data_IF_801724304308
#
_entry.id   IF_801724304308
#
_cell.length_a   1.000
_cell.length_b   1.000
_cell.length_c   1.000
_cell.angle_alpha   90.00
_cell.angle_beta   90.00
_cell.angle_gamma   90.00
#
_symmetry.space_group_name_H-M   'P 1'
#
loop_
_entity.id
_entity.type
_entity.pdbx_description
1 polymer ?
#
# COMPACT_ATOMS: atom_id res chain seq x y z
N UNK A 1 -9.46 -25.85 -16.29
CA UNK A 1 -10.32 -25.91 -15.01
C UNK A 1 -10.67 -24.59 -15.15
N UNK A 2 -12.11 -24.34 -14.47
CA UNK A 2 -12.55 -22.92 -14.78
C UNK A 2 -11.93 -21.95 -13.50
N UNK A 3 -11.76 -20.50 -13.94
CA UNK A 3 -11.50 -19.70 -12.85
C UNK A 3 -11.92 -18.75 -13.39
N UNK A 4 -13.29 -18.55 -13.19
CA UNK A 4 -14.46 -17.27 -13.16
C UNK A 4 -13.62 -16.02 -12.85
N UNK A 5 -13.41 -14.93 -13.84
CA UNK A 5 -13.01 -13.81 -13.54
C UNK A 5 -14.08 -13.62 -12.36
N UNK A 6 -12.77 -13.44 -11.44
CA UNK A 6 -13.64 -12.70 -10.03
C UNK A 6 -13.75 -10.87 -10.67
N UNK A 7 -14.82 -10.42 -10.45
CA UNK A 7 -14.82 -8.68 -10.57
C UNK A 7 -14.35 -8.29 -9.79
N UNK A 8 -13.04 -7.45 -10.44
CA UNK A 8 -12.44 -6.75 -9.66
C UNK A 8 -12.79 -6.07 -8.00
N UNK A 9 -13.73 -5.76 -7.98
CA UNK A 9 -14.60 -4.77 -7.32
C UNK A 9 -15.25 -6.32 -6.28
N UNK A 10 -15.27 -7.78 -6.15
CA UNK A 10 -16.30 -7.84 -5.43
C UNK A 10 -15.21 -8.19 -4.18
N UNK A 11 -15.67 -8.15 -2.86
CA UNK A 11 -14.62 -8.66 -1.34
C UNK A 11 -14.82 -9.33 -1.01
N UNK A 12 -13.29 -9.73 -0.89
CA UNK A 12 -12.86 -10.67 -0.40
C UNK A 12 -12.55 -10.79 0.92
N UNK A 13 -12.42 -11.76 2.07
CA UNK A 13 -12.21 -12.08 3.59
C UNK A 13 -11.15 -12.53 3.74
N UNK A 14 -10.00 -12.45 4.00
CA UNK A 14 -8.77 -13.02 3.82
C UNK A 14 -8.74 -12.62 5.85
N UNK A 15 -7.96 -14.33 6.70
CA UNK A 15 -7.93 -14.41 7.97
C UNK A 15 -6.56 -13.62 7.81
N UNK A 16 -5.92 -12.23 8.70
CA UNK A 16 -4.74 -12.39 9.17
C UNK A 16 -4.50 -11.94 10.47
N UNK A 17 -2.89 -12.09 10.80
CA UNK A 17 -2.26 -11.76 12.18
C UNK A 17 -2.51 -10.35 12.54
N UNK A 18 -2.60 -9.58 12.82
CA UNK A 18 -2.25 -8.14 13.46
C UNK A 18 -1.91 -8.15 14.91
N UNK A 19 -0.55 -7.52 15.28
CA UNK A 19 0.29 -7.65 16.55
C UNK A 19 -0.46 -8.57 17.30
N UNK A 20 0.05 -9.85 16.85
CA UNK A 20 -0.44 -11.41 17.37
C UNK A 20 -1.73 -11.44 17.54
N UNK A 21 -2.67 -11.18 16.97
CA UNK A 21 -4.48 -10.92 17.60
C UNK A 21 -4.66 -11.17 15.95
N UNK A 22 -5.53 -12.83 15.32
CA UNK A 22 -6.01 -13.07 14.43
C UNK A 22 -7.38 -12.15 13.51
N UNK A 23 -7.39 -11.40 13.02
CA UNK A 23 -8.33 -10.50 12.37
C UNK A 23 -8.83 -10.79 11.12
N UNK A 24 -10.19 -11.12 11.14
CA UNK A 24 -10.77 -11.17 8.90
C UNK A 24 -10.90 -9.62 8.91
N UNK A 25 -10.19 -9.65 7.93
CA UNK A 25 -10.39 -8.37 6.95
C UNK A 25 -11.30 -8.85 5.58
N UNK A 26 -12.08 -7.87 5.06
CA UNK A 26 -12.95 -8.15 4.12
C UNK A 26 -12.54 -6.66 2.92
N UNK A 27 -11.57 -7.06 1.80
CA UNK A 27 -11.37 -6.18 1.00
C UNK A 27 -11.88 -6.57 -0.51
N UNK A 28 -11.88 -5.61 -1.33
CA UNK A 28 -12.38 -5.66 -2.85
C UNK A 28 -11.38 -6.84 -3.45
N UNK A 29 -11.72 -7.82 -4.25
CA UNK A 29 -10.13 -8.43 -5.02
C UNK A 29 -9.14 -7.88 -5.35
N UNK A 30 -9.27 -6.78 -6.14
CA UNK A 30 -8.49 -6.26 -6.94
C UNK A 30 -7.18 -5.44 -5.69
N UNK A 31 -8.40 -4.90 -4.55
CA UNK A 31 -7.32 -4.66 -3.89
C UNK A 31 -6.89 -5.05 -2.71
N UNK A 32 -7.04 -6.50 -2.83
CA UNK A 32 -5.70 -7.61 -2.26
C UNK A 32 -5.20 -7.86 -3.61
N UNK A 33 -4.90 -8.13 -4.56
CA UNK A 33 -3.84 -7.98 -5.82
C UNK A 33 -2.60 -6.94 -5.67
N UNK A 34 -3.11 -5.66 -5.41
CA UNK A 34 -2.77 -4.75 -4.86
C UNK A 34 -1.70 -4.74 -3.96
N UNK A 35 -2.04 -4.96 -2.46
CA UNK A 35 -1.64 -5.50 -1.65
C UNK A 35 -0.58 -6.40 -1.88
N UNK A 36 -0.41 -7.49 -2.33
CA UNK A 36 -0.10 -9.01 -2.65
C UNK A 36 1.42 -8.49 -3.37
N UNK A 37 1.05 -7.66 -4.57
CA UNK A 37 1.70 -6.57 -5.12
C UNK A 37 3.22 -5.87 -4.34
N UNK A 38 2.61 -5.39 -3.55
CA UNK A 38 3.43 -4.36 -2.78
C UNK A 38 4.30 -5.20 -1.88
N UNK A 39 3.73 -6.24 -1.15
CA UNK A 39 4.41 -6.96 -0.21
C UNK A 39 5.29 -7.97 -1.06
N UNK A 40 4.99 -8.06 -2.39
CA UNK A 40 6.25 -9.30 -3.16
C UNK A 40 7.44 -8.36 -3.72
N UNK A 41 7.07 -7.03 -3.74
CA UNK A 41 7.85 -6.09 -4.23
C UNK A 41 9.10 -5.71 -3.30
N UNK A 42 8.23 -5.43 -2.10
CA UNK A 42 9.28 -4.92 -1.05
C UNK A 42 9.58 -5.91 0.06
N UNK A 43 9.60 -7.06 -0.70
CA UNK A 43 9.73 -8.78 0.67
C UNK A 43 9.43 -8.44 2.03
N UNK A 44 8.24 -8.09 1.91
CA UNK A 44 7.63 -8.06 3.29
C UNK A 44 6.03 -8.40 3.66
N UNK A 45 6.02 -9.26 5.07
CA UNK A 45 5.35 -9.92 5.52
C UNK A 45 3.82 -8.86 5.71
N UNK A 46 2.65 -9.45 5.23
CA UNK A 46 1.45 -9.02 5.44
C UNK A 46 1.29 -8.82 6.80
N UNK A 47 1.49 -9.44 7.73
CA UNK A 47 1.68 -9.11 9.16
C UNK A 47 2.21 -8.14 9.56
N UNK A 48 3.43 -7.16 9.22
CA UNK A 48 4.85 -6.67 9.65
C UNK A 48 3.32 -5.10 8.68
N UNK A 49 3.68 -5.34 7.78
CA UNK A 49 2.46 -4.02 6.97
C UNK A 49 1.24 -4.06 7.94
N UNK A 50 0.39 -4.72 8.16
CA UNK A 50 -0.92 -4.94 8.60
C UNK A 50 -0.67 -4.00 9.95
N UNK A 51 0.90 -4.18 11.07
CA UNK A 51 1.39 -3.58 12.32
C UNK A 51 1.92 -2.37 12.39
N UNK A 52 2.92 -1.90 11.11
CA UNK A 52 2.73 -0.79 10.46
C UNK A 52 1.68 0.45 10.84
N UNK A 53 1.02 -0.24 9.91
CA UNK A 53 -0.64 0.39 9.54
C UNK A 53 -1.25 0.52 10.50
N UNK A 54 -1.33 0.04 11.48
CA UNK A 54 -2.26 -0.32 12.90
C UNK A 54 -1.98 1.01 14.25
N UNK A 55 -0.28 0.72 14.08
CA UNK A 55 0.51 2.55 14.62
C UNK A 55 0.59 3.27 14.25
N UNK A 56 0.44 3.33 12.75
CA UNK A 56 -0.01 4.67 11.67
C UNK A 56 -1.07 5.46 11.58
N UNK A 57 -2.14 4.47 11.71
CA UNK A 57 -3.67 4.92 11.17
C UNK A 57 -3.86 5.90 11.75
N UNK A 58 -3.98 5.91 12.71
CA UNK A 58 -4.75 7.13 13.98
C UNK A 58 -5.88 6.35 14.29
N UNK A 59 -6.93 7.05 13.94
CA UNK A 59 -8.85 6.15 14.08
C UNK A 59 -9.34 5.43 12.57
N UNK A 60 -8.64 5.44 12.02
CA UNK A 60 -9.05 4.46 10.69
C UNK A 60 -8.93 3.11 11.21
N UNK A 61 -10.36 2.88 10.74
CA UNK A 61 -10.15 1.11 10.48
C UNK A 61 -9.08 0.41 10.09
N UNK A 62 -8.88 -0.92 9.91
CA UNK A 62 -7.83 -1.35 9.10
C UNK A 62 -7.68 -1.61 7.55
N UNK A 63 -8.96 -1.93 7.55
CA UNK A 63 -9.54 -1.75 5.75
C UNK A 63 -9.51 -0.32 5.23
N UNK A 64 -9.90 0.96 5.83
CA UNK A 64 -9.55 1.98 4.99
C UNK A 64 -7.88 2.07 5.17
N UNK A 65 -7.62 1.95 6.26
CA UNK A 65 -5.73 2.23 6.39
C UNK A 65 -5.01 1.23 5.21
N UNK A 66 -5.54 0.38 4.95
CA UNK A 66 -4.89 -0.51 3.74
C UNK A 66 -4.91 0.10 2.58
N UNK A 67 -6.76 0.47 1.81
CA UNK A 67 -6.95 1.06 0.67
C UNK A 67 -6.01 2.65 0.53
N UNK A 68 -6.27 3.33 1.59
CA UNK A 68 -4.88 4.62 1.43
C UNK A 68 -3.83 4.64 1.26
N UNK A 69 -3.31 3.55 2.12
CA UNK A 69 -1.92 3.00 2.04
C UNK A 69 -1.34 2.69 0.55
N UNK A 70 -2.22 1.92 -0.03
CA UNK A 70 -2.38 1.39 -1.67
C UNK A 70 -2.07 2.65 -2.54
N UNK A 71 -3.09 3.36 -2.28
CA UNK A 71 -3.25 5.03 -3.00
C UNK A 71 -1.81 5.67 -2.86
N UNK A 72 -1.60 5.95 -1.54
CA UNK A 72 -0.15 6.63 -1.22
C UNK A 72 1.13 6.21 -1.85
N UNK A 73 1.05 4.70 -2.17
CA UNK A 73 2.31 3.95 -1.86
C UNK A 73 2.64 4.14 -3.72
N UNK A 74 1.02 3.52 -4.53
CA UNK A 74 1.50 3.77 -6.29
C UNK A 74 1.75 5.02 -6.12
N UNK A 75 1.32 6.09 -5.91
CA UNK A 75 1.21 7.53 -6.17
C UNK A 75 2.79 7.74 -6.21
N UNK A 76 3.51 7.90 -5.03
CA UNK A 76 4.39 7.72 -4.03
C UNK A 76 5.70 6.81 -5.26
N UNK A 77 5.09 5.79 -5.75
CA UNK A 77 6.25 4.96 -6.63
C UNK A 77 5.89 5.70 -7.68
N UNK A 78 4.66 6.36 -8.35
CA UNK A 78 4.74 6.39 -10.13
C UNK A 78 5.41 8.02 -9.99
N UNK A 79 5.35 8.85 -8.91
CA UNK A 79 6.45 9.89 -9.16
C UNK A 79 7.76 9.48 -8.86
N UNK A 80 8.65 8.82 -7.66
CA UNK A 80 9.81 7.72 -7.77
C UNK A 80 10.16 7.62 -9.04
N UNK A 81 9.17 6.83 -10.31
CA UNK A 81 9.40 6.59 -11.66
C UNK A 81 9.06 7.30 -12.69
N UNK A 82 8.50 8.51 -12.21
CA UNK A 82 8.42 9.74 -13.57
C UNK A 82 9.29 10.69 -13.06
N UNK A 83 10.34 10.71 -14.07
CA UNK A 83 11.62 11.79 -13.85
C UNK A 83 10.84 13.25 -14.57
N UNK A 84 9.71 13.21 -14.51
CA UNK A 84 9.61 14.90 -15.44
C UNK A 84 8.20 15.49 -14.44
N UNK A 85 9.28 16.05 -13.50
CA UNK A 85 8.15 16.72 -12.68
C UNK A 85 9.33 17.79 -12.08
N UNK A 86 9.46 18.96 -12.29
CA UNK A 86 8.89 20.15 -13.29
C UNK A 86 10.09 20.82 -13.74
N UNK A 87 10.22 21.25 -15.09
CA UNK A 87 10.94 22.23 -15.70
C UNK A 87 12.50 21.44 -15.93
N UNK A 88 12.52 22.02 -17.67
CA UNK A 88 13.79 21.94 -18.06
C UNK A 88 14.83 20.59 -17.64
N UNK A 89 15.24 19.71 -18.55
CA UNK A 89 16.05 19.05 -19.16
C UNK A 89 15.75 17.52 -19.71
N UNK A 90 16.08 17.57 -20.90
CA UNK A 90 15.89 16.35 -21.58
C UNK A 90 17.35 15.13 -21.05
N UNK A 91 17.74 15.81 -20.03
CA UNK A 91 19.18 15.07 -19.91
C UNK A 91 19.29 14.13 -18.69
N UNK A 92 18.78 14.83 -17.57
CA UNK A 92 18.64 14.19 -15.86
C UNK A 92 18.36 12.86 -15.64
N UNK A 93 19.45 11.84 -15.96
CA UNK A 93 18.84 10.46 -15.46
C UNK A 93 18.02 10.13 -14.07
N UNK A 94 17.07 9.11 -14.38
CA UNK A 94 16.11 8.33 -13.42
C UNK A 94 16.66 9.17 -12.07
N UNK A 95 15.98 8.91 -11.26
CA UNK A 95 16.29 9.14 -9.73
C UNK A 95 16.61 7.45 -9.16
N UNK A 96 18.08 7.60 -8.83
CA UNK A 96 18.82 6.51 -8.42
C UNK A 96 17.99 5.51 -7.50
N UNK A 97 17.86 4.22 -7.52
CA UNK A 97 17.93 3.33 -6.49
C UNK A 97 17.52 3.02 -5.58
N UNK A 98 17.75 4.08 -4.88
CA UNK A 98 17.24 4.35 -3.32
C UNK A 98 16.12 4.92 -2.35
N UNK A 99 15.09 5.04 -3.41
CA UNK A 99 13.76 5.49 -2.70
C UNK A 99 13.13 4.71 -2.27
N UNK A 100 13.18 4.49 -1.15
CA UNK A 100 11.95 3.83 -0.02
C UNK A 100 10.59 4.11 -0.27
N UNK A 101 9.72 3.85 -1.25
CA UNK A 101 8.41 4.07 -1.09
C UNK A 101 7.17 3.48 -0.38
N UNK A 102 8.17 2.34 0.25
CA UNK A 102 7.56 1.71 1.46
C UNK A 102 7.55 2.97 2.85
N UNK A 103 8.64 3.29 2.71
CA UNK A 103 8.75 4.26 4.35
C UNK A 103 8.18 5.58 3.93
N UNK A 104 8.33 6.16 2.78
CA UNK A 104 7.68 7.36 2.42
C UNK A 104 6.07 7.59 2.49
N UNK A 105 5.69 6.54 2.14
CA UNK A 105 4.30 5.97 1.86
C UNK A 105 3.43 5.83 3.25
N UNK A 106 4.24 5.41 4.26
CA UNK A 106 4.14 4.89 6.08
C UNK A 106 3.66 6.82 6.98
N UNK A 107 5.18 7.34 6.17
CA UNK A 107 5.37 8.50 6.79
C UNK A 107 4.25 9.37 6.55
N UNK A 108 3.84 9.18 5.11
CA UNK A 108 2.86 10.67 4.66
C UNK A 108 1.25 9.70 5.32
N UNK A 109 0.96 8.26 5.60
CA UNK A 109 0.35 8.07 6.00
C UNK A 109 -0.58 8.28 7.32
N UNK A 110 0.84 8.46 8.08
CA UNK A 110 1.14 9.08 9.68
C UNK A 110 0.60 10.06 9.45
N UNK A 111 1.20 11.34 8.65
CA UNK A 111 0.44 12.62 8.87
C UNK A 111 -0.97 13.12 8.47
N UNK A 112 -1.08 12.06 7.09
CA UNK A 112 -2.74 12.68 6.52
C UNK A 112 -3.64 11.52 7.61
N UNK A 113 -3.22 10.52 8.38
CA UNK A 113 -4.67 10.19 9.39
C UNK A 113 -4.97 10.97 10.09
N UNK A 114 -6.49 10.84 10.67
CA UNK A 114 -7.08 11.63 11.47
C UNK A 114 -6.25 11.43 13.05
N UNK A 115 -6.22 12.35 13.84
CA UNK A 115 -5.44 11.77 14.83
C UNK A 115 -6.38 11.52 15.72
N UNK A 116 -5.71 10.87 17.03
CA UNK A 116 -6.83 10.34 18.07
C UNK A 116 -7.30 11.22 19.49
#
# INVERSE_FOLDING_TARGET
>A
MNTAKLVLNTPVKRNIYIAGRRTSLQLETYVWDCVDSILDYENLSLSMLCTELKIRSGRLRMAQAIRLFILIYFRTMSKAMNPYQEGADLVRSPPAARFNCLIEALQILSQRAPRA
#
